data_IF_228802920389
#
_entry.id   IF_228802920389
#
_cell.length_a   1.000
_cell.length_b   1.000
_cell.length_c   1.000
_cell.angle_alpha   90.00
_cell.angle_beta   90.00
_cell.angle_gamma   90.00
#
_symmetry.space_group_name_H-M   'P 1'
#
loop_
_entity.id
_entity.type
_entity.pdbx_description
1 polymer ?
#
# COMPACT_ATOMS: atom_id res chain seq x y z
N UNK A 1 -52.09 38.02 -5.16
CA UNK A 1 -52.58 37.42 -4.10
C UNK A 1 -52.48 35.59 -4.40
N UNK A 2 -51.56 35.02 -3.79
CA UNK A 2 -52.01 33.38 -3.74
C UNK A 2 -53.19 33.25 -2.73
N UNK A 3 -53.75 32.17 -2.46
CA UNK A 3 -54.69 31.76 -1.73
C UNK A 3 -53.90 30.26 -1.21
N UNK A 4 -53.66 30.53 -0.25
CA UNK A 4 -53.63 28.78 0.66
C UNK A 4 -54.65 28.05 0.89
N UNK A 5 -54.35 26.99 0.25
CA UNK A 5 -55.54 25.32 0.23
C UNK A 5 -55.12 24.53 0.89
N UNK A 6 -56.12 24.21 1.97
CA UNK A 6 -56.02 23.04 2.95
C UNK A 6 -56.50 21.73 1.91
N UNK A 7 -55.04 21.07 1.98
CA UNK A 7 -55.22 19.89 1.51
C UNK A 7 -54.75 19.07 2.29
N UNK A 8 -56.04 17.46 2.29
CA UNK A 8 -55.34 16.22 3.24
C UNK A 8 -54.48 15.45 2.36
N UNK A 9 -53.42 15.15 3.25
CA UNK A 9 -52.13 13.85 2.99
C UNK A 9 -52.45 12.99 3.43
N UNK A 10 -51.86 11.81 2.95
CA UNK A 10 -51.74 10.45 3.31
C UNK A 10 -50.73 10.64 4.22
N UNK A 11 -51.11 10.36 5.58
CA UNK A 11 -49.51 9.93 6.60
C UNK A 11 -49.53 8.33 7.56
N UNK A 12 -48.57 7.96 7.69
CA UNK A 12 -48.30 6.73 7.96
C UNK A 12 -49.00 7.02 9.57
N UNK A 13 -49.38 5.98 10.06
CA UNK A 13 -50.33 5.66 11.31
C UNK A 13 -49.42 6.03 12.35
N UNK A 14 -48.00 5.55 12.69
CA UNK A 14 -47.30 5.80 13.81
C UNK A 14 -47.04 7.59 13.87
N UNK A 15 -47.06 8.46 12.70
CA UNK A 15 -46.55 9.51 12.44
C UNK A 15 -47.93 10.30 12.87
N UNK A 16 -49.17 9.83 12.53
CA UNK A 16 -50.76 9.92 13.43
C UNK A 16 -50.45 10.31 14.75
N UNK A 17 -50.05 8.78 15.51
CA UNK A 17 -50.14 8.89 16.71
C UNK A 17 -48.69 9.63 17.53
N UNK A 18 -47.82 9.92 16.88
CA UNK A 18 -46.54 10.86 17.48
C UNK A 18 -47.13 12.52 17.33
N UNK A 19 -47.94 12.48 15.87
CA UNK A 19 -48.49 14.21 16.24
C UNK A 19 -49.48 14.52 17.21
N UNK A 20 -50.63 13.07 17.20
CA UNK A 20 -51.73 13.66 18.33
C UNK A 20 -50.82 13.54 19.21
N UNK A 21 -49.71 12.77 20.06
CA UNK A 21 -48.79 13.34 20.98
C UNK A 21 -48.44 14.57 21.71
N UNK A 22 -48.37 15.14 20.21
CA UNK A 22 -47.31 16.92 20.39
C UNK A 22 -48.72 17.92 20.19
N UNK A 23 -50.13 17.33 19.85
CA UNK A 23 -51.16 17.93 19.44
C UNK A 23 -51.54 18.65 20.73
N UNK A 24 -51.73 18.39 21.69
CA UNK A 24 -51.63 18.96 23.07
C UNK A 24 -51.05 20.06 23.74
N UNK A 25 -50.21 20.95 22.94
CA UNK A 25 -49.01 21.61 23.44
C UNK A 25 -49.32 23.17 22.66
N UNK A 26 -49.98 23.11 21.63
CA UNK A 26 -50.22 24.17 20.24
C UNK A 26 -51.90 24.40 20.55
N UNK A 27 -51.88 26.25 20.78
CA UNK A 27 -52.80 27.05 20.47
C UNK A 27 -53.27 27.08 19.25
N UNK A 28 -54.67 27.45 19.07
CA UNK A 28 -55.35 27.71 17.38
C UNK A 28 -54.23 28.62 16.84
N UNK A 29 -53.41 28.14 15.84
CA UNK A 29 -52.72 29.39 14.89
C UNK A 29 -52.25 28.55 13.77
N UNK A 30 -52.15 29.28 12.63
CA UNK A 30 -51.95 28.84 11.13
C UNK A 30 -50.62 28.14 11.13
N UNK A 31 -50.52 26.37 10.84
CA UNK A 31 -49.17 25.81 10.35
C UNK A 31 -49.08 26.49 9.07
N UNK A 32 -47.57 26.61 9.41
CA UNK A 32 -46.79 26.61 7.78
C UNK A 32 -46.18 25.26 7.53
N UNK A 33 -46.59 24.27 6.47
CA UNK A 33 -45.51 22.94 6.09
C UNK A 33 -44.23 23.80 5.40
N UNK A 34 -43.24 23.39 6.34
CA UNK A 34 -41.37 24.07 6.01
C UNK A 34 -40.50 23.19 5.21
N UNK A 35 -41.42 21.91 4.47
CA UNK A 35 -40.90 21.38 3.25
C UNK A 35 -41.95 20.89 2.57
N UNK A 36 -41.43 21.22 1.00
CA UNK A 36 -41.51 20.61 0.11
C UNK A 36 -40.79 19.33 -0.02
N UNK A 37 -41.36 18.36 0.20
CA UNK A 37 -41.01 17.27 -0.18
C UNK A 37 -42.78 16.34 -1.13
N UNK A 38 -42.28 16.39 -2.31
CA UNK A 38 -42.96 15.07 -2.58
C UNK A 38 -42.82 13.75 -2.49
N UNK A 39 -43.73 12.68 -1.72
CA UNK A 39 -43.66 11.45 -1.29
C UNK A 39 -43.47 11.15 -2.43
N UNK A 40 -42.41 10.53 -2.56
CA UNK A 40 -41.74 9.17 -3.32
C UNK A 40 -42.96 8.27 -3.80
N UNK A 41 -43.35 7.87 -4.70
CA UNK A 41 -44.53 6.40 -4.66
C UNK A 41 -43.56 4.72 -4.73
N UNK A 42 -42.78 5.31 -4.17
CA UNK A 42 -42.21 3.68 -3.62
C UNK A 42 -43.19 3.39 -2.64
N UNK A 43 -43.61 1.63 -2.66
CA UNK A 43 -44.67 1.06 -1.69
C UNK A 43 -43.27 0.72 -0.82
N UNK A 44 -42.24 0.46 -0.75
CA UNK A 44 -41.44 0.10 0.17
C UNK A 44 -40.00 1.34 0.17
N UNK A 45 -39.44 1.47 0.97
CA UNK A 45 -38.55 2.07 1.66
C UNK A 45 -36.77 1.22 0.86
N UNK A 46 -35.98 2.31 0.11
CA UNK A 46 -34.99 2.21 -0.29
C UNK A 46 -34.40 1.27 0.56
N UNK A 47 -33.84 -0.38 0.73
CA UNK A 47 -32.69 -1.41 1.90
C UNK A 47 -32.10 -0.45 2.41
N UNK A 48 -31.77 -0.34 3.61
CA UNK A 48 -30.59 0.50 3.97
C UNK A 48 -28.92 0.56 3.65
N UNK A 49 -28.67 -1.00 3.14
CA UNK A 49 -27.55 -1.48 2.41
C UNK A 49 -27.28 -0.67 0.92
N UNK A 50 -28.49 -0.32 0.63
CA UNK A 50 -28.63 0.31 -0.71
C UNK A 50 -27.95 2.03 -0.50
N UNK A 51 -28.48 2.37 0.65
CA UNK A 51 -28.13 3.76 0.95
C UNK A 51 -26.92 3.91 1.35
N UNK A 52 -26.23 3.07 2.23
CA UNK A 52 -25.25 3.66 3.19
C UNK A 52 -23.70 3.04 2.68
N UNK A 53 -22.86 4.09 2.92
CA UNK A 53 -21.56 3.54 2.70
C UNK A 53 -20.79 2.27 2.78
N UNK A 54 -20.65 1.57 1.52
CA UNK A 54 -20.14 0.13 1.78
C UNK A 54 -18.65 -0.02 2.38
N UNK A 55 -17.93 0.60 2.43
CA UNK A 55 -16.83 0.51 2.34
C UNK A 55 -16.49 -0.17 4.09
N UNK A 56 -17.35 0.40 5.00
CA UNK A 56 -17.32 0.10 6.54
C UNK A 56 -17.90 -1.57 7.13
N UNK A 57 -19.09 -1.28 6.32
CA UNK A 57 -19.48 -3.09 6.12
C UNK A 57 -18.45 -3.97 4.80
N UNK A 58 -18.16 -4.11 3.98
CA UNK A 58 -17.12 -4.70 3.50
C UNK A 58 -15.76 -5.14 4.24
N UNK A 59 -15.66 -4.00 5.05
CA UNK A 59 -13.94 -4.34 5.83
C UNK A 59 -15.24 -5.42 6.95
N UNK A 60 -15.92 -5.37 7.61
CA UNK A 60 -16.66 -5.88 9.07
C UNK A 60 -17.04 -7.12 8.22
N UNK A 61 -17.28 -7.41 7.13
CA UNK A 61 -17.63 -8.78 6.39
C UNK A 61 -16.33 -9.89 6.16
N UNK A 62 -15.23 -9.17 5.74
CA UNK A 62 -14.11 -9.59 5.40
C UNK A 62 -13.39 -9.99 6.83
N UNK A 63 -13.44 -9.39 8.03
CA UNK A 63 -13.01 -9.73 9.08
C UNK A 63 -14.24 -10.00 9.83
N UNK A 64 -15.15 -10.65 9.31
CA UNK A 64 -16.19 -11.44 10.03
C UNK A 64 -15.71 -12.92 9.96
N UNK A 65 -16.23 -14.07 10.88
CA UNK A 65 -15.93 -15.55 10.74
C UNK A 65 -15.80 -15.96 9.53
N UNK A 66 -16.99 -15.22 8.64
CA UNK A 66 -17.26 -15.71 7.40
C UNK A 66 -16.57 -15.35 5.82
N UNK A 67 -15.44 -14.87 6.32
CA UNK A 67 -14.42 -13.74 5.53
C UNK A 67 -14.64 -14.04 4.07
N UNK A 68 -15.79 -13.33 3.89
CA UNK A 68 -16.44 -13.13 2.46
C UNK A 68 -16.60 -11.95 2.30
N UNK A 69 -16.87 -11.03 1.25
CA UNK A 69 -17.06 -9.78 1.11
C UNK A 69 -18.30 -9.55 0.59
N UNK A 70 -18.92 -8.36 -0.05
CA UNK A 70 -19.77 -7.76 -0.19
C UNK A 70 -20.41 -8.99 -1.59
N UNK A 71 -19.47 -9.05 -2.46
CA UNK A 71 -19.37 -9.68 -3.46
C UNK A 71 -19.91 -11.12 -3.89
N UNK A 72 -19.86 -11.85 -2.29
CA UNK A 72 -20.74 -13.03 -1.80
C UNK A 72 -21.93 -12.72 -1.43
N UNK A 73 -21.75 -11.94 -0.04
CA UNK A 73 -23.19 -11.31 0.28
C UNK A 73 -23.99 -11.08 -0.44
N UNK A 74 -24.24 -10.37 -1.54
CA UNK A 74 -25.01 -9.51 -2.18
C UNK A 74 -26.31 -10.55 -2.88
N UNK A 75 -25.66 -12.02 -3.26
CA UNK A 75 -26.47 -13.10 -3.40
C UNK A 75 -27.53 -13.46 -2.47
N UNK A 76 -27.27 -12.84 -1.36
CA UNK A 76 -28.56 -13.63 -0.31
C UNK A 76 -29.45 -12.49 0.05
N UNK A 77 -29.28 -11.23 -0.62
CA UNK A 77 -29.83 -9.91 0.01
C UNK A 77 -30.94 -9.82 -0.90
N UNK A 78 -32.35 -9.28 -0.13
CA UNK A 78 -33.23 -8.92 -0.74
C UNK A 78 -33.40 -8.24 -1.66
N UNK A 79 -32.51 -6.93 -1.50
CA UNK A 79 -31.90 -6.28 -2.73
C UNK A 79 -30.84 -5.83 -2.71
N UNK A 80 -30.37 -5.99 -3.62
CA UNK A 80 -28.69 -5.66 -4.36
C UNK A 80 -28.42 -4.06 -3.77
N UNK A 81 -27.65 -4.07 -3.50
CA UNK A 81 -26.44 -2.80 -3.21
C UNK A 81 -25.93 -2.49 -4.88
N UNK A 82 -25.70 -1.29 -5.33
CA UNK A 82 -25.68 -1.01 -6.63
C UNK A 82 -24.21 -2.06 -7.31
N UNK A 83 -24.14 -2.65 -7.93
CA UNK A 83 -22.39 -2.78 -8.47
C UNK A 83 -21.42 -1.50 -8.45
N UNK A 84 -21.50 -0.20 -8.93
CA UNK A 84 -21.04 0.86 -8.57
C UNK A 84 -20.54 1.33 -7.10
N UNK A 85 -21.59 0.56 -6.20
CA UNK A 85 -20.94 1.47 -5.14
C UNK A 85 -20.55 0.09 -4.07
N UNK A 86 -20.54 -1.05 -4.79
CA UNK A 86 -19.65 -2.20 -3.95
C UNK A 86 -18.17 -2.19 -4.88
N UNK A 87 -17.74 -1.56 -6.09
CA UNK A 87 -17.22 -1.55 -7.15
C UNK A 87 -16.18 0.38 -6.35
N UNK A 88 -16.80 0.53 -5.81
CA UNK A 88 -16.15 2.16 -5.12
C UNK A 88 -16.04 2.01 -3.83
N UNK A 89 -16.50 0.96 -2.87
CA UNK A 89 -16.25 0.45 -1.68
C UNK A 89 -14.79 0.04 -1.64
N UNK A 90 -14.68 -1.26 -2.38
CA UNK A 90 -13.60 -1.99 -3.40
C UNK A 90 -12.63 -1.20 -3.02
N UNK A 91 -12.79 -0.49 -4.11
CA UNK A 91 -11.65 1.26 -4.82
C UNK A 91 -11.05 1.88 -3.02
N UNK A 92 -12.48 2.32 -2.31
CA UNK A 92 -12.09 2.65 -0.87
C UNK A 92 -10.66 1.96 0.07
N UNK A 93 -11.49 0.90 0.21
CA UNK A 93 -10.64 -0.21 0.72
C UNK A 93 -9.10 -0.24 0.74
N UNK A 94 -9.28 0.08 -0.97
CA UNK A 94 -7.80 -0.37 -1.35
C UNK A 94 -7.34 0.71 -1.38
N UNK A 95 -7.92 1.87 -0.82
CA UNK A 95 -7.27 3.12 -0.92
C UNK A 95 -6.92 3.43 0.88
N UNK A 96 -7.50 2.77 1.23
CA UNK A 96 -6.96 2.74 3.14
C UNK A 96 -5.83 1.60 3.52
N UNK A 97 -5.36 0.84 2.81
CA UNK A 97 -4.21 0.41 2.73
C UNK A 97 -4.35 -0.62 1.84
N UNK A 98 -3.71 -1.57 0.85
CA UNK A 98 -3.38 -2.35 -0.33
C UNK A 98 -3.63 -3.91 0.74
N UNK A 99 -5.51 -4.18 0.71
CA UNK A 99 -5.24 -5.43 1.14
C UNK A 99 -5.15 -6.56 0.59
N UNK A 100 -5.09 -7.39 1.16
CA UNK A 100 -4.38 -8.93 0.17
C UNK A 100 -5.39 -9.35 -1.29
N UNK A 101 -5.23 -9.54 -2.09
CA UNK A 101 -5.64 -9.78 -3.50
C UNK A 101 -5.33 -11.19 -3.93
N UNK A 102 -6.64 -11.52 -3.92
CA UNK A 102 -6.55 -13.40 -5.32
C UNK A 102 -5.96 -13.07 -6.07
N UNK A 103 -4.91 -13.99 -6.58
CA UNK A 103 -4.71 -14.03 -8.32
C UNK A 103 -5.96 -14.26 -8.81
N UNK A 104 -5.61 -13.72 -10.29
CA UNK A 104 -6.54 -13.26 -11.09
C UNK A 104 -7.33 -14.89 -11.35
N UNK A 105 -8.82 -14.96 -11.27
CA UNK A 105 -9.13 -16.47 -11.53
C UNK A 105 -8.72 -17.45 -12.66
N UNK A 106 -8.17 -17.03 -13.85
CA UNK A 106 -8.26 -17.15 -15.25
C UNK A 106 -6.51 -17.73 -15.20
N UNK A 107 -6.14 -17.39 -14.20
CA UNK A 107 -4.80 -17.85 -14.28
C UNK A 107 -4.17 -18.68 -12.56
N UNK A 108 -4.62 -18.70 -12.09
CA UNK A 108 -4.97 -19.61 -10.58
C UNK A 108 -4.39 -20.71 -10.43
N UNK A 109 -5.03 -21.53 -11.18
CA UNK A 109 -4.02 -22.57 -11.44
C UNK A 109 -2.65 -22.79 -11.20
N UNK A 110 -1.91 -21.98 -12.24
CA UNK A 110 -0.48 -21.88 -11.87
C UNK A 110 -0.04 -21.59 -10.90
N UNK A 111 -0.67 -21.50 -9.96
CA UNK A 111 -0.16 -20.71 -8.39
C UNK A 111 -0.80 -21.56 -7.73
N UNK A 112 -1.35 -22.46 -7.72
CA UNK A 112 -1.97 -23.75 -6.64
C UNK A 112 -0.32 -23.93 -5.34
N UNK A 113 0.92 -23.98 -5.70
CA UNK A 113 1.52 -24.17 -4.99
C UNK A 113 2.18 -22.88 -4.12
N UNK A 114 1.98 -21.66 -5.00
CA UNK A 114 2.11 -20.31 -3.92
C UNK A 114 0.89 -20.28 -2.85
N UNK A 115 -0.40 -20.69 -3.34
CA UNK A 115 -1.66 -20.67 -2.49
C UNK A 115 -1.18 -21.62 -1.40
N UNK A 116 -0.49 -22.71 -1.38
CA UNK A 116 -0.27 -23.80 -0.36
C UNK A 116 0.72 -22.71 0.58
N UNK A 117 1.19 -22.60 0.07
CA UNK A 117 2.98 -21.99 0.85
C UNK A 117 2.59 -20.52 1.48
N UNK A 118 1.01 -20.12 0.90
CA UNK A 118 0.50 -19.01 2.14
C UNK A 118 -0.16 -19.42 3.06
N UNK A 119 -0.54 -20.87 2.94
CA UNK A 119 -1.71 -20.65 3.86
C UNK A 119 -0.64 -21.64 5.05
N UNK A 120 0.75 -21.82 4.88
CA UNK A 120 0.64 -22.33 5.85
C UNK A 120 1.57 -20.94 6.92
N UNK A 121 1.62 -20.17 6.19
CA UNK A 121 1.75 -18.48 6.66
C UNK A 121 0.95 -17.85 7.71
N UNK A 122 -0.75 -17.86 7.12
CA UNK A 122 -1.75 -16.87 7.24
C UNK A 122 -2.76 -17.64 7.77
N UNK A 123 -3.05 -19.13 7.78
CA UNK A 123 -3.93 -19.76 8.18
C UNK A 123 -4.12 -20.17 9.61
N UNK A 124 -4.78 -18.81 10.63
CA UNK A 124 -4.72 -19.23 11.77
C UNK A 124 -5.45 -20.32 12.36
N UNK A 125 -6.21 -21.15 11.74
CA UNK A 125 -6.57 -22.39 12.04
C UNK A 125 -5.97 -23.78 12.04
N UNK A 126 -4.46 -23.45 11.67
CA UNK A 126 -3.67 -24.80 12.08
C UNK A 126 -2.83 -25.34 13.35
N UNK A 127 -3.58 -26.40 13.05
CA UNK A 127 -3.21 -27.41 14.54
C UNK A 127 -1.92 -27.20 15.35
N UNK A 128 -1.55 -27.78 16.12
CA UNK A 128 -0.43 -28.11 17.03
C UNK A 128 0.17 -29.43 15.68
N UNK A 129 -0.27 -30.15 15.46
CA UNK A 129 0.32 -31.49 14.92
C UNK A 129 0.34 -30.51 13.10
N UNK A 130 0.08 -29.45 12.52
CA UNK A 130 0.26 -29.05 11.18
C UNK A 130 1.64 -28.41 11.99
N UNK A 131 1.81 -27.57 12.98
CA UNK A 131 2.86 -26.77 13.49
C UNK A 131 4.31 -28.05 13.49
N UNK A 132 4.08 -28.73 14.49
CA UNK A 132 5.01 -30.09 14.61
C UNK A 132 5.78 -30.85 13.38
N UNK A 133 4.92 -30.76 12.12
CA UNK A 133 5.56 -31.64 10.97
C UNK A 133 6.36 -30.00 10.27
N UNK A 134 6.47 -29.66 10.49
CA UNK A 134 7.22 -28.07 10.10
C UNK A 134 8.18 -28.12 10.66
N UNK A 135 8.38 -28.34 12.30
CA UNK A 135 9.65 -28.24 13.28
C UNK A 135 10.54 -29.47 13.24
N UNK A 136 10.31 -30.74 13.73
CA UNK A 136 10.41 -31.92 13.70
C UNK A 136 9.77 -33.29 12.92
N UNK A 137 9.14 -32.57 11.72
CA UNK A 137 8.11 -34.14 11.12
C UNK A 137 9.64 -34.20 10.27
N UNK A 138 9.45 -35.39 9.62
CA UNK A 138 10.23 -36.14 8.66
C UNK A 138 10.68 -35.27 7.40
N UNK A 139 10.05 -34.29 7.30
CA UNK A 139 10.49 -33.51 6.05
C UNK A 139 10.80 -31.88 6.84
N UNK A 140 11.32 -31.58 7.81
CA UNK A 140 11.04 -30.68 8.34
C UNK A 140 12.78 -29.88 7.81
N UNK A 141 12.33 -28.81 7.63
CA UNK A 141 13.65 -28.08 6.89
C UNK A 141 13.64 -26.72 8.11
N UNK A 142 14.84 -26.05 7.32
CA UNK A 142 14.75 -24.66 7.85
C UNK A 142 13.67 -23.87 7.27
N UNK A 143 13.28 -23.72 5.98
CA UNK A 143 12.23 -23.26 5.28
C UNK A 143 10.92 -23.37 6.19
N UNK A 144 10.41 -24.67 6.30
CA UNK A 144 9.48 -24.68 7.12
C UNK A 144 9.43 -24.38 8.80
N UNK A 145 10.53 -24.55 8.83
CA UNK A 145 10.73 -23.47 10.78
C UNK A 145 10.38 -21.73 10.15
N UNK A 146 10.99 -21.52 9.54
CA UNK A 146 10.79 -20.42 9.06
C UNK A 146 9.26 -20.15 9.00
N UNK A 147 8.58 -20.91 8.23
CA UNK A 147 6.68 -20.98 8.06
C UNK A 147 6.37 -21.05 9.06
N UNK A 148 6.74 -21.46 10.29
CA UNK A 148 6.26 -22.21 11.58
C UNK A 148 6.22 -20.54 12.37
N UNK A 149 7.97 -19.92 12.03
CA UNK A 149 7.82 -18.49 13.08
C UNK A 149 7.21 -17.72 12.64
N UNK A 150 7.46 -17.14 11.15
CA UNK A 150 6.30 -16.50 10.21
C UNK A 150 4.72 -16.61 11.03
N UNK A 151 4.30 -17.92 11.11
CA UNK A 151 3.09 -18.25 11.20
C UNK A 151 2.43 -17.27 12.70
N UNK A 152 3.66 -17.94 13.74
CA UNK A 152 3.41 -17.21 14.64
C UNK A 152 3.28 -15.57 14.93
N UNK A 153 4.49 -15.17 13.93
CA UNK A 153 4.15 -13.50 13.98
C UNK A 153 2.43 -12.95 12.89
N UNK A 154 2.33 -13.93 12.42
CA UNK A 154 1.18 -13.12 11.87
C UNK A 154 -0.17 -13.61 12.57
N UNK A 155 -0.06 -15.23 12.77
CA UNK A 155 -1.46 -15.27 13.27
C UNK A 155 -1.71 -15.00 14.79
N UNK A 156 -1.18 -15.08 15.29
CA UNK A 156 -0.50 -14.71 17.03
C UNK A 156 -0.60 -13.45 17.33
N UNK A 157 0.78 -13.09 16.56
CA UNK A 157 1.14 -11.52 17.29
C UNK A 157 0.60 -10.61 16.27
N UNK A 158 0.22 -11.39 14.80
CA UNK A 158 -0.75 -10.13 14.23
C UNK A 158 0.14 -9.18 13.43
N UNK A 159 1.48 -9.64 13.17
CA UNK A 159 2.37 -8.84 12.50
C UNK A 159 2.10 -9.23 10.73
N UNK A 160 2.95 -8.08 10.51
CA UNK A 160 2.57 -7.99 8.70
C UNK A 160 3.73 -8.57 8.06
N UNK A 161 3.61 -9.91 7.47
CA UNK A 161 5.22 -10.29 6.96
C UNK A 161 5.32 -9.85 5.34
N UNK A 162 7.14 -9.65 5.36
CA UNK A 162 7.36 -9.11 3.82
C UNK A 162 8.60 -9.41 3.57
N UNK A 163 9.10 -8.66 2.05
CA UNK A 163 10.26 -8.70 2.40
C UNK A 163 10.59 -9.85 1.23
N UNK A 164 12.00 -10.18 1.91
CA UNK A 164 12.94 -11.50 1.38
C UNK A 164 12.27 -12.84 1.55
N UNK A 165 11.65 -12.97 2.32
CA UNK A 165 11.20 -14.88 2.54
C UNK A 165 9.87 -14.65 1.44
N UNK A 166 8.94 -13.74 1.37
CA UNK A 166 7.67 -13.58 0.66
C UNK A 166 7.66 -13.57 -0.62
N UNK A 167 9.47 -13.42 -0.91
CA UNK A 167 9.75 -13.82 -2.72
C UNK A 167 10.33 -14.62 -2.98
N UNK A 168 11.25 -15.33 -1.87
CA UNK A 168 12.42 -16.20 -2.22
C UNK A 168 11.88 -17.56 -1.97
N UNK A 169 11.02 -17.37 -1.20
CA UNK A 169 10.36 -18.79 -0.64
C UNK A 169 8.75 -18.86 -0.97
N UNK A 170 8.27 -17.93 -0.22
CA UNK A 170 6.73 -18.30 -0.37
C UNK A 170 6.28 -18.47 -2.38
N UNK A 171 6.56 -16.96 -2.85
CA UNK A 171 6.44 -16.74 -4.55
C UNK A 171 7.31 -17.71 -4.97
N UNK A 172 8.19 -17.99 -4.89
CA UNK A 172 9.60 -18.62 -5.69
C UNK A 172 9.82 -20.00 -5.40
N UNK A 173 9.77 -20.54 -4.49
CA UNK A 173 10.69 -22.03 -3.94
C UNK A 173 11.64 -21.98 -3.91
N UNK A 174 12.86 -20.95 -3.65
CA UNK A 174 14.08 -20.97 -3.33
C UNK A 174 14.62 -21.24 -2.78
N UNK A 175 15.69 -22.31 -2.77
CA UNK A 175 16.39 -23.06 -1.67
C UNK A 175 17.45 -22.68 -2.18
N UNK A 176 18.61 -22.06 -1.94
CA UNK A 176 20.01 -21.67 -1.74
C UNK A 176 20.76 -21.63 -0.54
N UNK A 177 22.20 -22.30 -0.64
CA UNK A 177 22.94 -22.82 0.49
C UNK A 177 24.29 -22.67 -0.16
N UNK A 178 25.21 -21.92 0.72
CA UNK A 178 26.10 -22.14 0.09
C UNK A 178 27.42 -22.91 -0.01
N UNK A 179 28.01 -23.08 -0.57
CA UNK A 179 28.88 -24.68 -1.17
C UNK A 179 30.34 -24.32 -0.35
N UNK A 180 31.20 -25.75 -0.64
CA UNK A 180 32.24 -25.43 0.18
C UNK A 180 32.33 -25.87 1.21
N UNK A 181 33.37 -24.97 1.66
CA UNK A 181 33.88 -24.38 3.16
C UNK A 181 32.80 -23.96 4.29
N UNK A 182 31.35 -23.61 3.08
CA UNK A 182 30.50 -22.77 4.04
C UNK A 182 29.44 -23.76 4.28
N UNK A 183 28.79 -24.75 3.53
CA UNK A 183 28.70 -25.66 3.09
C UNK A 183 27.75 -26.00 4.55
N UNK A 184 28.30 -25.93 5.81
CA UNK A 184 27.79 -26.16 7.10
C UNK A 184 27.33 -25.31 7.79
N UNK A 185 25.06 -25.55 8.25
CA UNK A 185 25.21 -24.18 8.65
C UNK A 185 25.44 -24.09 9.97
N UNK A 186 26.30 -24.18 10.48
CA UNK A 186 26.85 -23.78 11.94
C UNK A 186 27.84 -22.22 11.37
N UNK A 187 28.54 -21.99 10.07
CA UNK A 187 29.28 -21.25 9.16
C UNK A 187 28.64 -20.00 8.68
N UNK A 188 27.09 -20.38 8.88
CA UNK A 188 25.63 -19.33 8.13
C UNK A 188 25.92 -17.88 8.57
N UNK A 189 25.92 -18.16 9.91
CA UNK A 189 26.38 -16.42 10.68
C UNK A 189 27.54 -15.92 11.02
N UNK A 190 27.60 -14.79 11.09
CA UNK A 190 28.85 -13.53 11.26
C UNK A 190 28.45 -12.62 12.17
N UNK A 191 29.13 -12.38 13.17
CA UNK A 191 28.70 -11.78 14.00
C UNK A 191 29.67 -10.16 13.88
N UNK A 192 28.56 -9.18 13.66
CA UNK A 192 29.29 -7.45 13.37
C UNK A 192 28.80 -6.55 14.36
N UNK A 193 30.03 -5.84 15.65
CA UNK A 193 29.86 -4.83 16.08
C UNK A 193 28.36 -3.94 14.90
N UNK A 194 27.71 -3.26 16.14
CA UNK A 194 27.18 -2.01 16.00
C UNK A 194 27.49 -0.78 16.40
N UNK A 195 27.05 0.17 15.99
CA UNK A 195 27.47 1.69 16.93
C UNK A 195 27.86 1.40 18.23
N UNK A 196 26.66 0.46 19.14
CA UNK A 196 27.03 -0.06 20.97
C UNK A 196 27.96 -0.52 21.16
N UNK A 197 28.48 -1.29 20.09
CA UNK A 197 29.73 -2.77 20.31
C UNK A 197 28.83 -3.63 20.47
N UNK A 198 27.16 -3.84 20.30
CA UNK A 198 26.66 -4.74 20.32
C UNK A 198 26.83 -5.65 19.23
N UNK A 199 27.15 -7.29 19.23
CA UNK A 199 27.45 -7.63 18.44
C UNK A 199 26.41 -8.62 17.93
N UNK A 200 26.12 -7.74 16.39
CA UNK A 200 24.99 -8.04 15.60
C UNK A 200 24.85 -9.38 14.84
N UNK A 201 24.00 -10.65 14.74
CA UNK A 201 24.42 -11.42 13.60
C UNK A 201 23.96 -10.75 12.45
N UNK A 202 24.70 -11.33 11.50
CA UNK A 202 24.34 -11.08 9.61
C UNK A 202 24.58 -12.57 9.45
N UNK A 203 23.37 -13.06 8.57
CA UNK A 203 23.52 -14.11 7.87
C UNK A 203 24.23 -14.13 6.78
N UNK A 204 24.93 -15.31 5.83
CA UNK A 204 25.30 -15.25 4.78
C UNK A 204 24.63 -14.75 3.65
N UNK A 205 24.77 -14.09 2.48
CA UNK A 205 24.24 -13.65 1.87
C UNK A 205 23.19 -14.84 0.36
N UNK A 206 24.50 -15.44 0.15
CA UNK A 206 23.90 -17.10 -0.35
C UNK A 206 23.08 -17.67 0.17
N UNK A 207 22.44 -17.55 1.39
CA UNK A 207 21.65 -18.37 1.91
C UNK A 207 20.37 -17.56 1.82
N UNK A 208 19.41 -18.51 0.99
CA UNK A 208 18.09 -17.98 0.35
C UNK A 208 17.02 -18.87 0.59
N UNK A 209 15.77 -18.70 1.27
CA UNK A 209 15.75 -17.51 1.53
C UNK A 209 16.76 -16.81 3.71
N UNK A 210 17.11 -15.66 3.56
CA UNK A 210 17.82 -15.23 4.85
C UNK A 210 17.39 -14.76 6.11
N UNK A 211 15.74 -14.49 5.70
CA UNK A 211 15.74 -13.60 6.89
C UNK A 211 13.82 -13.49 6.85
N UNK A 212 12.95 -13.09 7.77
CA UNK A 212 11.72 -12.84 7.80
C UNK A 212 11.67 -11.32 8.44
N UNK A 213 10.91 -10.55 7.16
CA UNK A 213 10.85 -9.34 7.34
C UNK A 213 9.38 -8.65 8.18
N UNK A 214 9.66 -8.51 9.34
CA UNK A 214 8.08 -8.75 10.01
C UNK A 214 7.83 -7.08 10.43
N UNK A 215 6.16 -6.23 10.02
CA UNK A 215 6.37 -5.06 10.14
C UNK A 215 5.50 -5.40 11.58
N UNK A 216 5.22 -4.75 12.95
CA UNK A 216 4.62 -4.79 14.06
C UNK A 216 3.60 -3.94 13.45
N UNK A 217 2.01 -4.30 14.15
CA UNK A 217 1.07 -3.54 14.37
C UNK A 217 1.20 -2.09 14.93
N UNK A 218 0.56 -1.33 14.25
CA UNK A 218 0.47 0.04 14.98
C UNK A 218 -0.39 -0.04 16.22
N UNK A 219 -1.30 -0.66 15.91
CA UNK A 219 -2.68 -0.62 16.62
C UNK A 219 -2.78 -2.06 17.96
N UNK A 220 -1.59 -2.68 17.87
CA UNK A 220 -1.42 -3.82 18.94
C UNK A 220 -0.06 -3.74 19.59
N UNK A 221 0.02 -3.88 20.91
CA UNK A 221 1.17 -4.16 21.29
C UNK A 221 1.48 -5.57 21.12
N UNK A 222 3.25 -5.36 20.86
CA UNK A 222 3.46 -6.93 20.78
C UNK A 222 4.69 -7.09 21.79
N UNK A 223 4.27 -8.17 22.45
CA UNK A 223 4.84 -8.64 23.52
C UNK A 223 6.37 -9.42 23.41
N UNK A 224 7.44 -9.25 23.70
CA UNK A 224 8.64 -10.12 22.78
C UNK A 224 8.67 -10.80 23.72
N UNK A 225 8.33 -10.88 25.14
CA UNK A 225 8.70 -12.37 25.97
C UNK A 225 7.57 -12.75 25.58
N UNK A 226 6.15 -13.17 24.97
CA UNK A 226 5.26 -13.70 25.01
C UNK A 226 5.84 -14.67 23.89
N UNK A 227 6.44 -13.77 22.81
CA UNK A 227 6.38 -14.30 21.32
C UNK A 227 7.72 -15.24 21.92
N UNK A 228 8.82 -15.19 22.39
CA UNK A 228 9.75 -15.71 23.02
C UNK A 228 9.02 -17.30 23.66
N UNK A 229 8.21 -17.04 24.41
CA UNK A 229 7.95 -18.70 25.16
C UNK A 229 7.11 -19.17 24.17
N UNK A 230 6.14 -18.34 23.20
CA UNK A 230 5.49 -19.38 22.76
C UNK A 230 6.98 -20.33 21.94
N UNK A 231 8.15 -19.32 21.30
CA UNK A 231 8.95 -20.42 20.51
C UNK A 231 9.83 -21.53 21.50
N UNK A 232 9.72 -21.11 22.63
CA UNK A 232 10.38 -22.46 23.53
C UNK A 232 9.19 -23.45 23.69
N UNK A 233 8.55 -23.38 23.81
CA UNK A 233 6.97 -24.38 23.84
C UNK A 233 7.25 -25.26 22.42
N UNK A 234 7.62 -24.77 21.25
CA UNK A 234 7.76 -25.41 20.01
C UNK A 234 9.44 -25.76 20.27
N UNK A 235 10.39 -25.48 20.86
CA UNK A 235 11.85 -25.77 20.80
C UNK A 235 12.47 -24.98 19.84
N UNK A 236 12.21 -23.81 19.63
CA UNK A 236 12.69 -23.23 18.42
C UNK A 236 13.64 -22.14 19.68
N UNK A 237 15.15 -22.10 19.73
CA UNK A 237 15.70 -20.86 20.30
C UNK A 237 15.70 -19.89 19.63
N UNK A 238 15.45 -19.21 20.46
CA UNK A 238 15.89 -17.53 20.06
C UNK A 238 17.04 -16.84 20.48
N UNK A 239 17.37 -16.10 19.98
CA UNK A 239 18.63 -14.61 20.87
C UNK A 239 17.98 -13.69 19.95
N UNK A 240 17.71 -12.52 21.14
CA UNK A 240 17.36 -11.22 20.73
C UNK A 240 18.33 -10.30 21.21
N UNK A 241 18.13 -9.32 20.34
CA UNK A 241 19.00 -8.10 19.82
C UNK A 241 18.16 -6.96 19.79
N UNK A 242 18.24 -6.25 20.64
CA UNK A 242 17.56 -4.75 20.46
C UNK A 242 18.51 -3.74 19.70
N UNK A 243 18.35 -3.11 18.50
CA UNK A 243 18.37 -2.17 18.47
C UNK A 243 17.33 -0.48 18.57
N UNK A 244 17.78 0.64 17.92
CA UNK A 244 17.27 1.48 18.63
C UNK A 244 15.36 1.77 17.56
N UNK A 245 15.89 0.89 16.22
CA UNK A 245 14.45 0.71 15.71
C UNK A 245 13.87 -0.63 15.14
N UNK A 246 14.29 -1.66 15.61
CA UNK A 246 14.10 -3.25 15.03
C UNK A 246 14.66 -3.67 16.40
N UNK A 247 13.99 -5.24 16.73
CA UNK A 247 14.29 -6.39 17.09
C UNK A 247 15.36 -7.06 16.03
N UNK A 248 16.02 -7.55 16.41
CA UNK A 248 16.78 -8.34 15.14
C UNK A 248 16.59 -9.86 16.38
N UNK A 249 15.90 -10.98 15.61
CA UNK A 249 15.96 -12.23 16.53
C UNK A 249 16.84 -13.50 15.52
N UNK A 250 17.88 -14.23 16.16
CA UNK A 250 18.44 -15.18 16.18
C UNK A 250 17.55 -16.44 16.35
N UNK A 251 17.13 -17.02 14.84
CA UNK A 251 16.66 -18.41 15.49
C UNK A 251 17.80 -19.55 15.19
N UNK A 252 17.43 -20.78 15.80
CA UNK A 252 18.31 -21.88 15.61
C UNK A 252 19.30 -21.98 15.27
N UNK A 253 20.69 -21.47 16.04
CA UNK A 253 22.16 -20.70 15.74
C UNK A 253 22.61 -21.99 15.66
N UNK A 254 22.46 -23.13 16.71
CA UNK A 254 23.07 -24.77 16.73
C UNK A 254 22.12 -25.45 16.09
N UNK A 255 21.02 -25.04 15.40
CA UNK A 255 19.81 -26.51 14.62
C UNK A 255 20.36 -27.06 13.51
N UNK A 256 20.41 -28.24 13.23
CA UNK A 256 20.83 -29.30 12.25
C UNK A 256 20.18 -28.67 11.18
N UNK A 257 18.91 -28.48 10.89
CA UNK A 257 18.53 -27.28 9.81
C UNK A 257 19.19 -26.11 9.62
N UNK A 258 19.67 -25.66 10.37
CA UNK A 258 20.63 -24.16 10.26
C UNK A 258 19.78 -22.78 10.68
N UNK A 259 20.69 -21.66 10.81
CA UNK A 259 19.95 -20.69 11.64
C UNK A 259 18.98 -19.74 10.65
N UNK A 260 18.33 -18.83 11.60
CA UNK A 260 17.83 -17.94 10.11
C UNK A 260 17.21 -16.77 11.57
N UNK A 261 17.02 -15.34 10.37
CA UNK A 261 16.98 -14.50 11.43
C UNK A 261 15.31 -13.71 10.92
N UNK A 262 14.85 -13.00 12.00
CA UNK A 262 14.18 -12.70 12.00
C UNK A 262 13.73 -10.79 12.45
N UNK A 263 13.46 -9.69 11.07
CA UNK A 263 13.70 -8.47 11.93
C UNK A 263 11.94 -7.71 12.19
N UNK A 264 12.32 -7.79 12.97
CA UNK A 264 10.49 -6.85 14.25
C UNK A 264 10.96 -5.32 13.78
N UNK A 265 10.17 -4.37 12.81
CA UNK A 265 10.22 -3.57 11.89
C UNK A 265 9.20 -2.62 13.08
N UNK A 266 9.33 -1.30 14.10
CA UNK A 266 8.45 -1.02 14.68
C UNK A 266 7.54 0.44 13.72
N UNK A 267 6.52 0.14 13.73
CA UNK A 267 5.52 1.23 13.34
C UNK A 267 5.57 2.66 13.15
N UNK A 268 6.71 3.22 13.71
CA UNK A 268 7.18 4.40 13.52
C UNK A 268 8.32 4.20 12.41
N UNK A 269 9.08 3.44 12.09
CA UNK A 269 10.00 3.19 11.01
C UNK A 269 9.52 2.76 9.53
N UNK A 270 8.23 2.30 9.60
CA UNK A 270 8.03 1.59 8.81
C UNK A 270 7.92 2.48 7.33
N UNK A 271 7.19 3.95 8.01
CA UNK A 271 7.42 5.07 6.77
C UNK A 271 8.75 5.44 6.11
N UNK A 272 9.93 4.82 7.04
CA UNK A 272 11.39 4.78 6.24
C UNK A 272 11.93 3.34 5.42
N UNK A 273 11.46 2.43 6.09
CA UNK A 273 11.71 1.19 5.12
C UNK A 273 10.74 0.73 4.01
N UNK A 274 9.40 1.69 3.73
CA UNK A 274 8.75 1.90 2.55
C UNK A 274 9.20 1.61 1.80
N UNK A 275 10.77 2.41 1.52
CA UNK A 275 10.77 2.23 -0.01
C UNK A 275 11.79 1.22 -0.51
N UNK A 276 10.53 0.89 -1.59
CA UNK A 276 11.01 -0.70 -2.07
C UNK A 276 11.81 0.00 -3.38
N UNK A 277 13.29 -1.25 -3.33
CA UNK A 277 13.69 -1.31 -4.05
C UNK A 277 13.59 -1.77 -5.64
N UNK A 278 12.52 -3.16 -5.75
CA UNK A 278 12.15 -3.84 -6.38
C UNK A 278 11.16 -4.25 -6.21
N UNK A 279 10.36 -4.84 -7.42
CA UNK A 279 8.74 -4.66 -7.63
C UNK A 279 8.75 -6.09 -7.09
N UNK A 280 9.57 -7.35 -6.98
CA UNK A 280 9.75 -8.28 -6.29
C UNK A 280 9.70 -8.42 -4.78
N UNK A 281 10.14 -7.08 -4.05
CA UNK A 281 10.42 -6.99 -2.60
C UNK A 281 8.86 -6.29 -1.90
N UNK A 282 8.01 -6.52 -2.88
CA UNK A 282 6.53 -5.10 -2.59
C UNK A 282 5.59 -6.51 -2.27
N UNK A 283 6.00 -7.66 -2.21
CA UNK A 283 5.08 -8.45 -1.85
C UNK A 283 4.99 -8.64 -0.38
N UNK A 284 3.42 -8.80 0.37
CA UNK A 284 3.33 -8.98 1.71
C UNK A 284 2.04 -9.97 2.08
N UNK A 285 2.53 -10.66 3.06
CA UNK A 285 1.23 -11.92 3.90
C UNK A 285 0.95 -11.12 5.13
N UNK A 286 -0.23 -11.28 5.11
CA UNK A 286 -1.45 -10.67 6.47
C UNK A 286 -2.42 -12.23 6.69
N UNK A 287 -2.40 -11.98 8.12
CA UNK A 287 -3.26 -13.18 8.69
C UNK A 287 -4.79 -13.30 8.34
N UNK A 288 -5.25 -14.74 7.91
CA UNK A 288 -6.00 -15.22 6.91
C UNK A 288 -6.74 -14.75 6.10
N UNK A 289 -5.93 -14.62 4.95
CA UNK A 289 -5.68 -13.95 3.80
C UNK A 289 -4.94 -15.28 2.97
N UNK A 290 -5.55 -16.57 3.47
CA UNK A 290 -4.91 -18.08 2.97
C UNK A 290 -4.49 -18.16 1.68
N UNK A 291 -5.09 -17.06 0.92
CA UNK A 291 -4.53 -17.46 -1.06
C UNK A 291 -4.23 -16.33 -1.38
N UNK A 292 -4.41 -15.03 -0.93
CA UNK A 292 -4.19 -13.69 -1.59
C UNK A 292 -2.69 -13.28 -0.93
N UNK A 293 -2.20 -12.49 -1.87
CA UNK A 293 -1.19 -11.92 -2.13
C UNK A 293 -1.05 -10.25 -1.63
N UNK A 294 -0.71 -9.60 -0.70
CA UNK A 294 -0.48 -8.54 -0.50
C UNK A 294 0.31 -7.82 -0.75
N UNK A 295 0.19 -6.07 -1.38
CA UNK A 295 1.40 -5.21 -1.62
C UNK A 295 1.82 -4.41 -0.64
N UNK A 296 3.13 -3.82 -0.56
CA UNK A 296 3.80 -3.02 0.16
C UNK A 296 3.13 -1.61 0.03
N UNK A 297 3.53 -1.16 -1.64
CA UNK A 297 2.83 -0.08 -2.32
C UNK A 297 2.01 -0.78 -3.11
N UNK A 298 0.81 0.02 -3.98
CA UNK A 298 0.17 -0.47 -4.83
C UNK A 298 0.54 0.22 -5.63
N UNK A 299 1.38 -0.82 -6.72
CA UNK A 299 2.21 -0.40 -7.74
C UNK A 299 0.87 -0.46 -9.58
N UNK A 300 0.04 -1.47 -9.25
CA UNK A 300 -0.59 -1.70 -10.07
C UNK A 300 -1.64 0.24 -10.46
N UNK A 301 -1.60 1.05 -9.89
CA UNK A 301 -2.12 2.12 -10.41
C UNK A 301 -1.45 3.07 -12.02
N UNK A 302 -2.41 3.30 -12.62
CA UNK A 302 -1.28 4.97 -13.33
C UNK A 302 -0.62 5.56 -12.87
N UNK A 303 0.78 5.99 -12.47
CA UNK A 303 1.23 5.64 -13.98
C UNK A 303 2.43 4.38 -13.92
N UNK A 304 2.07 3.74 -13.25
CA UNK A 304 3.11 2.29 -13.18
C UNK A 304 2.65 1.30 -13.63
N UNK A 305 1.21 0.75 -13.36
CA UNK A 305 0.47 -0.17 -13.42
C UNK A 305 1.66 -1.84 -13.77
N UNK A 306 1.61 -1.97 -12.93
CA UNK A 306 2.67 -3.67 -12.62
C UNK A 306 2.31 -4.33 -11.55
N UNK A 307 0.89 -5.59 -12.76
CA UNK A 307 0.25 -6.56 -11.69
C UNK A 307 0.80 -7.57 -10.60
N UNK A 308 0.21 -8.08 -10.22
CA UNK A 308 0.09 -8.63 -8.69
C UNK A 308 1.54 -10.14 -9.32
N UNK A 309 0.11 -10.96 -10.82
CA UNK A 309 0.59 -11.64 -11.78
C UNK A 309 1.80 -11.74 -12.26
N UNK A 310 2.11 -9.97 -12.79
CA UNK A 310 3.74 -10.01 -13.21
C UNK A 310 5.01 -9.88 -12.69
N UNK A 311 4.57 -9.44 -10.80
CA UNK A 311 5.53 -9.51 -10.32
C UNK A 311 5.68 -11.19 -9.81
N UNK A 312 4.97 -11.89 -9.88
CA UNK A 312 4.93 -13.28 -9.24
C UNK A 312 5.71 -13.86 -10.89
N UNK A 313 5.49 -13.90 -11.77
CA UNK A 313 5.88 -14.76 -12.88
C UNK A 313 7.69 -13.83 -13.12
N UNK A 314 7.33 -12.67 -12.62
CA UNK A 314 9.16 -12.27 -12.86
C UNK A 314 10.03 -12.74 -11.45
N UNK A 315 8.98 -13.32 -10.24
CA UNK A 315 9.89 -13.82 -8.97
C UNK A 315 10.38 -14.98 -9.41
N UNK A 316 9.42 -16.08 -10.38
CA UNK A 316 9.61 -17.22 -10.57
C UNK A 316 10.91 -17.34 -11.99
N UNK A 317 10.56 -16.62 -12.81
CA UNK A 317 11.94 -16.34 -13.69
C UNK A 317 13.31 -15.70 -13.40
N UNK A 318 13.24 -14.92 -11.98
CA UNK A 318 14.33 -14.77 -11.40
C UNK A 318 14.74 -12.88 -11.97
N UNK A 319 13.49 -12.44 -12.66
CA UNK A 319 13.85 -11.25 -13.09
C UNK A 319 12.68 -10.05 -11.74
N UNK A 320 13.90 -9.09 -11.71
CA UNK A 320 13.59 -8.00 -11.14
C UNK A 320 13.22 -6.45 -11.63
N UNK A 321 12.59 -5.33 -11.50
CA UNK A 321 12.61 -4.32 -11.46
C UNK A 321 12.77 -3.24 -10.66
N UNK A 322 13.70 -2.31 -11.19
CA UNK A 322 13.78 -1.34 -10.02
C UNK A 322 13.18 -0.29 -9.98
N UNK A 323 12.50 -0.13 -8.67
CA UNK A 323 11.45 1.03 -8.72
C UNK A 323 11.73 1.91 -7.64
N UNK A 324 13.40 2.24 -7.88
CA UNK A 324 13.56 3.76 -7.09
C UNK A 324 15.11 4.49 -7.62
N UNK A 325 15.37 5.37 -7.33
CA UNK A 325 16.38 6.03 -8.10
C UNK A 325 17.70 5.15 -7.37
N UNK A 326 19.05 5.06 -8.27
CA UNK A 326 20.14 4.58 -7.76
C UNK A 326 20.60 5.24 -6.53
N UNK A 327 21.18 4.80 -5.49
CA UNK A 327 21.94 5.30 -4.87
C UNK A 327 22.91 4.22 -4.32
N UNK A 328 24.15 3.89 -3.19
CA UNK A 328 24.71 3.37 -2.85
C UNK A 328 24.35 2.43 -1.69
N UNK A 329 22.87 2.13 -1.42
CA UNK A 329 22.57 1.74 -0.81
C UNK A 329 21.45 0.54 -2.01
N UNK A 330 21.28 1.09 -2.68
CA UNK A 330 20.41 0.08 -4.02
C UNK A 330 21.56 -0.19 -4.56
N UNK A 331 22.58 0.04 -4.83
CA UNK A 331 24.28 -0.55 -6.08
C UNK A 331 24.33 -1.97 -5.05
N UNK A 332 24.67 -2.13 -3.81
CA UNK A 332 24.49 -2.80 -2.57
C UNK A 332 23.93 -4.33 -2.53
N UNK A 333 22.22 -3.52 -2.59
CA UNK A 333 21.25 -4.37 -2.83
C UNK A 333 21.06 -5.50 -4.01
N UNK A 334 21.48 -4.57 -5.16
CA UNK A 334 21.35 -4.72 -6.75
C UNK A 334 23.21 -5.74 -7.21
N UNK A 335 23.76 -5.39 -6.46
CA UNK A 335 25.06 -6.46 -6.36
C UNK A 335 24.73 -7.71 -5.74
N UNK A 336 23.88 -7.57 -4.74
CA UNK A 336 23.46 -8.97 -4.00
C UNK A 336 22.93 -9.55 -5.05
N UNK A 337 21.48 -9.20 -5.49
CA UNK A 337 20.42 -9.71 -6.02
C UNK A 337 21.10 -10.35 -7.29
N UNK A 338 21.93 -9.56 -7.88
CA UNK A 338 22.33 -9.75 -9.20
C UNK A 338 23.63 -10.95 -9.10
N UNK A 339 24.66 -10.77 -8.77
CA UNK A 339 25.74 -11.48 -8.18
C UNK A 339 25.92 -12.49 -7.58
N UNK A 340 24.90 -12.35 -6.32
CA UNK A 340 25.40 -13.44 -5.28
C UNK A 340 23.70 -14.57 -5.69
N UNK A 341 22.72 -14.12 -5.75
CA UNK A 341 21.08 -14.57 -6.22
C UNK A 341 20.99 -14.58 -7.12
N UNK A 342 21.87 -14.57 -8.59
CA UNK A 342 21.19 -14.55 -10.04
C UNK A 342 20.33 -14.22 -10.70
N UNK A 343 19.84 -13.43 -9.98
CA UNK A 343 18.61 -11.89 -10.23
C UNK A 343 18.69 -11.55 -11.93
N UNK A 344 18.37 -11.22 -12.62
CA UNK A 344 18.34 -9.94 -14.02
C UNK A 344 17.44 -8.97 -14.00
N UNK A 345 17.78 -7.95 -14.35
CA UNK A 345 17.03 -6.29 -14.13
C UNK A 345 16.63 -6.26 -15.92
N UNK A 346 15.46 -5.93 -15.32
CA UNK A 346 13.70 -5.66 -16.53
C UNK A 346 14.45 -4.07 -16.62
N UNK A 347 14.94 -3.19 -17.91
CA UNK A 347 14.59 -2.13 -18.24
C UNK A 347 13.30 -1.72 -18.89
N UNK A 348 13.52 -0.63 -19.07
CA UNK A 348 14.14 0.77 -17.83
C UNK A 348 13.67 0.60 -16.72
N UNK A 349 14.07 0.87 -15.81
CA UNK A 349 13.71 1.33 -14.62
C UNK A 349 12.47 1.72 -14.56
N UNK A 350 11.64 1.77 -13.17
CA UNK A 350 10.07 2.39 -12.69
C UNK A 350 10.19 3.37 -11.25
N UNK A 351 10.44 4.77 -11.32
CA UNK A 351 10.96 5.51 -10.49
C UNK A 351 9.14 5.49 -9.37
N UNK A 352 9.01 4.63 -8.51
CA UNK A 352 7.57 4.63 -7.89
C UNK A 352 8.06 5.31 -6.59
N UNK A 353 7.57 6.77 -6.68
CA UNK A 353 7.15 7.37 -5.76
C UNK A 353 5.77 6.89 -4.66
N UNK A 354 5.38 6.46 -3.19
CA UNK A 354 4.68 6.09 -2.42
C UNK A 354 3.60 7.44 -2.24
N UNK A 355 2.77 6.87 -2.12
CA UNK A 355 1.38 7.85 -1.81
C UNK A 355 2.11 8.77 -0.56
N UNK A 356 1.61 9.84 0.22
CA UNK A 356 2.01 10.44 0.85
C UNK A 356 1.33 10.06 2.56
N UNK A 357 1.93 9.86 3.56
CA UNK A 357 0.83 9.30 4.56
C UNK A 357 -0.20 10.12 4.49
N UNK A 358 -1.12 9.52 5.47
CA UNK A 358 -2.79 10.37 5.15
C UNK A 358 -2.70 11.52 6.16
N UNK A 359 -1.37 11.91 7.15
CA UNK A 359 -1.09 12.84 7.86
C UNK A 359 -0.11 14.25 6.66
N UNK A 360 -0.22 13.99 5.94
CA UNK A 360 0.69 14.57 4.74
C UNK A 360 -0.14 14.42 3.24
N UNK A 361 -0.27 16.06 2.73
CA UNK A 361 -0.52 15.81 1.42
C UNK A 361 0.19 15.41 0.14
N UNK A 362 1.18 15.93 0.69
CA UNK A 362 2.43 15.59 -0.54
C UNK A 362 3.43 14.77 -0.08
N UNK A 363 4.12 13.73 -0.86
CA UNK A 363 5.68 13.08 -0.88
C UNK A 363 6.54 13.56 -2.05
N UNK A 364 7.55 14.08 -2.02
CA UNK A 364 8.68 14.43 -2.66
C UNK A 364 9.61 13.13 -2.61
N UNK A 365 10.42 13.38 -3.53
CA UNK A 365 11.55 12.54 -4.23
C UNK A 365 12.32 13.05 -4.97
N UNK A 366 13.75 13.51 -4.45
CA UNK A 366 15.01 13.61 -5.41
C UNK A 366 14.82 12.54 -6.40
N UNK A 367 15.39 13.38 -7.88
CA UNK A 367 16.06 12.88 -9.04
C UNK A 367 17.14 12.66 -8.58
N UNK A 368 18.39 11.53 -9.16
CA UNK A 368 19.26 11.25 -9.05
C UNK A 368 19.73 11.92 -10.48
N UNK A 369 21.42 12.46 -10.71
CA UNK A 369 21.76 13.00 -11.91
C UNK A 369 21.88 12.31 -12.49
N UNK A 370 22.13 10.66 -12.44
CA UNK A 370 22.23 9.99 -13.22
C UNK A 370 20.41 9.39 -14.09
N UNK A 371 19.74 9.93 -13.73
CA UNK A 371 18.23 9.40 -14.47
C UNK A 371 17.99 10.08 -15.71
N UNK A 372 17.32 9.52 -16.65
CA UNK A 372 16.89 10.35 -18.08
C UNK A 372 16.22 11.50 -17.67
N UNK A 373 15.24 11.56 -16.95
CA UNK A 373 14.26 12.37 -16.01
C UNK A 373 14.61 13.92 -15.74
N UNK A 374 16.45 13.52 -15.22
CA UNK A 374 17.12 14.39 -14.63
C UNK A 374 17.80 15.08 -15.30
N UNK A 375 18.21 14.61 -16.27
CA UNK A 375 18.96 14.99 -17.74
C UNK A 375 17.88 15.96 -18.61
N UNK A 376 16.92 15.30 -19.15
CA UNK A 376 16.14 16.03 -19.62
C UNK A 376 15.69 17.50 -19.06
N UNK A 377 15.18 17.13 -18.15
CA UNK A 377 15.18 18.21 -17.05
C UNK A 377 16.23 19.47 -17.20
N UNK A 378 17.47 19.06 -16.97
CA UNK A 378 18.38 19.62 -16.84
C UNK A 378 18.63 20.37 -18.61
N UNK A 379 18.45 19.20 -19.60
CA UNK A 379 18.66 20.15 -20.81
C UNK A 379 17.75 21.17 -21.28
N UNK A 380 16.63 20.76 -20.56
CA UNK A 380 15.04 21.89 -20.82
C UNK A 380 15.40 23.24 -20.35
N UNK A 381 16.23 23.03 -19.14
CA UNK A 381 16.57 24.27 -18.45
C UNK A 381 18.15 25.20 -18.68
N UNK A 382 19.09 24.18 -19.49
CA UNK A 382 19.94 25.07 -20.12
C UNK A 382 19.95 25.94 -20.86
N UNK A 383 18.48 26.18 -21.48
CA UNK A 383 17.95 27.54 -22.04
C UNK A 383 18.35 28.72 -21.42
N UNK A 384 17.91 28.49 -19.98
CA UNK A 384 18.04 29.84 -19.00
C UNK A 384 19.38 30.08 -18.96
N UNK A 385 20.51 31.37 -18.77
CA UNK A 385 21.65 31.34 -19.01
C UNK A 385 22.15 31.33 -17.35
N UNK A 386 23.62 31.13 -16.57
CA UNK A 386 23.74 31.17 -15.78
C UNK A 386 23.09 30.53 -14.31
N UNK A 387 22.73 29.29 -14.71
CA UNK A 387 21.53 28.79 -13.58
C UNK A 387 22.62 27.60 -13.30
N UNK A 388 22.59 27.45 -11.69
CA UNK A 388 23.30 26.21 -11.13
C UNK A 388 21.82 25.81 -10.57
N UNK A 389 21.96 24.59 -10.98
CA UNK A 389 20.85 23.59 -10.27
C UNK A 389 20.94 22.71 -9.31
N UNK A 390 20.59 23.03 -7.86
CA UNK A 390 21.11 22.50 -6.81
C UNK A 390 20.55 21.16 -6.43
N UNK A 391 19.06 20.75 -6.56
CA UNK A 391 18.41 19.89 -6.51
C UNK A 391 16.72 19.47 -7.64
N UNK A 392 16.20 18.88 -8.07
CA UNK A 392 15.56 18.41 -8.78
C UNK A 392 14.56 17.81 -8.40
N UNK A 393 13.44 17.65 -7.49
CA UNK A 393 12.25 16.64 -6.89
C UNK A 393 11.19 16.30 -7.88
N UNK A 394 10.74 15.41 -7.63
CA UNK A 394 9.52 14.76 -8.27
C UNK A 394 8.40 14.67 -7.53
N UNK A 395 7.04 15.56 -7.59
CA UNK A 395 6.17 15.44 -6.93
C UNK A 395 4.88 14.61 -6.48
N UNK A 396 4.70 14.02 -5.60
CA UNK A 396 3.66 12.89 -5.62
C UNK A 396 2.37 13.06 -4.81
N UNK A 397 1.35 13.91 -5.53
CA UNK A 397 0.16 14.81 -4.46
C UNK A 397 -1.09 13.82 -4.89
N UNK A 398 -1.71 12.53 -4.82
CA UNK A 398 -2.91 12.37 -4.72
C UNK A 398 -3.86 12.94 -5.39
N UNK A 399 -4.19 13.96 -4.63
CA UNK A 399 -5.23 14.65 -4.42
C UNK A 399 -4.85 15.27 -5.62
N UNK A 400 -4.31 16.24 -6.13
CA UNK A 400 -3.68 17.15 -7.19
C UNK A 400 -3.55 16.74 -8.45
N UNK A 401 -3.36 15.18 -8.39
CA UNK A 401 -3.33 14.55 -9.60
C UNK A 401 -4.55 14.00 -10.37
N UNK A 402 -5.18 12.96 -9.02
CA UNK A 402 -6.86 12.47 -9.56
C UNK A 402 -7.56 13.84 -9.74
N UNK A 403 -7.26 14.93 -9.46
CA UNK A 403 -8.20 16.40 -9.72
C UNK A 403 -7.36 17.01 -11.27
N UNK A 404 -6.20 16.51 -11.84
CA UNK A 404 -5.44 16.92 -12.81
C UNK A 404 -6.33 15.82 -13.93
N UNK A 405 -6.09 14.38 -13.61
CA UNK A 405 -6.41 13.28 -14.34
C UNK A 405 -8.13 13.55 -14.50
N UNK A 406 -8.75 14.39 -13.84
CA UNK A 406 -10.19 14.11 -13.59
C UNK A 406 -10.37 15.46 -14.83
N UNK A 407 -9.70 16.64 -14.76
CA UNK A 407 -9.98 17.22 -15.61
C UNK A 407 -9.32 17.44 -16.92
N UNK A 408 -8.51 16.35 -17.07
CA UNK A 408 -8.07 15.96 -18.63
C UNK A 408 -8.85 15.63 -18.83
N UNK A 409 -9.92 14.22 -18.42
CA UNK A 409 -11.10 13.35 -18.68
C UNK A 409 -11.82 14.66 -19.65
N UNK A 410 -12.31 15.39 -18.61
CA UNK A 410 -13.19 16.32 -19.32
C UNK A 410 -13.18 16.86 -20.54
N UNK A 411 -11.64 17.60 -20.61
CA UNK A 411 -11.62 18.51 -21.61
C UNK A 411 -11.59 17.36 -22.78
N UNK A 412 -11.09 16.13 -22.55
CA UNK A 412 -11.09 14.79 -23.86
C UNK A 412 -12.20 14.50 -23.86
N UNK A 413 -12.98 14.96 -23.15
CA UNK A 413 -14.68 14.85 -24.05
C UNK A 413 -14.97 15.75 -24.46
N UNK A 414 -14.67 17.19 -24.22
CA UNK A 414 -15.27 18.19 -24.35
C UNK A 414 -14.51 18.45 -26.29
N UNK A 415 -13.76 17.99 -26.33
CA UNK A 415 -12.57 18.13 -27.45
C UNK A 415 -13.20 17.18 -28.94
N UNK A 416 -13.24 17.14 -30.05
CA UNK A 416 -13.93 16.69 -30.93
C UNK A 416 -13.18 15.59 -31.37
N UNK A 417 -12.01 15.98 -31.22
CA UNK A 417 -10.69 14.73 -31.62
C UNK A 417 -10.23 14.16 -30.36
N UNK A 418 -10.74 14.23 -29.01
CA UNK A 418 -10.32 13.52 -27.93
C UNK A 418 -8.62 14.34 -27.46
N UNK A 419 -7.97 15.27 -28.37
CA UNK A 419 -6.51 15.60 -28.21
C UNK A 419 -6.84 16.70 -27.60
N UNK A 420 -6.32 16.73 -25.77
CA UNK A 420 -5.82 17.16 -24.80
C UNK A 420 -4.82 18.86 -25.04
N UNK A 421 -4.15 18.44 -26.31
CA UNK A 421 -2.84 19.32 -26.45
C UNK A 421 -1.52 19.15 -24.71
N UNK A 422 -1.46 17.85 -24.16
CA UNK A 422 -0.88 18.22 -23.18
C UNK A 422 0.09 18.77 -23.16
N UNK A 423 0.94 19.89 -22.23
CA UNK A 423 1.99 20.52 -22.75
C UNK A 423 2.89 20.25 -21.38
N UNK A 424 4.61 20.06 -21.46
CA UNK A 424 5.49 20.32 -20.00
C UNK A 424 5.73 21.39 -19.81
N UNK A 425 5.43 22.10 -19.19
CA UNK A 425 6.07 23.69 -18.58
C UNK A 425 7.18 24.44 -17.17
N UNK A 426 7.18 24.87 -17.32
CA UNK A 426 8.43 25.70 -16.61
C UNK A 426 7.03 26.69 -15.57
N UNK A 427 7.38 26.77 -14.42
CA UNK A 427 6.54 27.86 -13.86
C UNK A 427 7.70 28.04 -12.69
N UNK A 428 7.88 29.24 -12.37
CA UNK A 428 8.61 30.16 -11.27
C UNK A 428 8.06 30.74 -10.05
N UNK A 429 8.44 30.44 -9.29
CA UNK A 429 7.38 31.37 -7.93
C UNK A 429 8.40 31.21 -6.94
N UNK A 430 8.28 32.29 -5.58
CA UNK A 430 8.41 32.39 -4.60
C UNK A 430 8.60 31.34 -3.25
N UNK A 431 9.44 31.19 -2.48
CA UNK A 431 9.19 29.86 -1.81
C UNK A 431 8.35 29.80 -1.07
N UNK A 432 7.31 30.77 -0.54
CA UNK A 432 6.19 30.14 0.14
C UNK A 432 4.86 29.52 -1.25
N UNK A 433 5.20 30.07 -2.42
CA UNK A 433 4.67 29.60 -3.33
C UNK A 433 4.59 28.31 -3.27
N UNK A 434 6.15 27.45 -3.15
CA UNK A 434 6.73 26.27 -3.50
C UNK A 434 5.77 26.03 -2.59
N UNK A 435 5.32 25.72 -1.10
CA UNK A 435 4.52 24.90 -0.50
C UNK A 435 2.76 24.75 -0.65
N UNK A 436 2.68 25.87 -1.19
CA UNK A 436 1.47 26.01 -1.66
C UNK A 436 0.91 25.13 -2.66
N UNK A 437 1.76 25.40 -3.46
CA UNK A 437 1.12 24.60 -4.94
C UNK A 437 1.49 23.49 -4.56
N UNK A 438 3.11 22.83 -4.29
CA UNK A 438 2.82 21.54 -3.68
C UNK A 438 1.71 21.17 -2.94
N UNK A 439 1.62 21.47 -1.92
CA UNK A 439 0.57 20.99 -1.17
C UNK A 439 -1.46 20.87 -1.86
N UNK A 440 -1.54 22.12 -2.67
CA UNK A 440 -3.00 22.41 -2.61
C UNK A 440 -3.33 22.43 -4.30
N UNK A 441 -1.92 22.60 -5.40
CA UNK A 441 -2.14 22.48 -6.64
C UNK A 441 -2.45 23.92 -7.25
N UNK A 442 -2.46 24.05 -8.22
CA UNK A 442 -2.55 25.67 -8.56
C UNK A 442 -3.58 26.31 -8.35
N UNK A 443 -4.06 27.40 -8.16
CA UNK A 443 -5.44 28.25 -7.79
C UNK A 443 -4.98 29.77 -7.89
N UNK A 444 -5.81 30.62 -8.02
CA UNK A 444 -6.05 31.98 -8.39
C UNK A 444 -4.96 32.93 -7.62
N UNK A 445 -4.19 32.33 -6.18
CA UNK A 445 -3.76 33.07 -5.12
C UNK A 445 -2.04 33.34 -6.15
N UNK A 446 -1.99 32.39 -6.95
CA UNK A 446 -0.63 32.40 -8.08
C UNK A 446 -0.49 33.09 -8.72
N UNK A 447 -2.04 33.88 -9.00
CA UNK A 447 -1.99 34.79 -10.08
C UNK A 447 -0.94 35.83 -9.60
N UNK A 448 0.02 36.62 -9.90
CA UNK A 448 0.80 37.64 -9.63
C UNK A 448 0.44 38.98 -9.88
N UNK A 449 0.27 40.09 -8.87
CA UNK A 449 -0.60 41.24 -8.75
C UNK A 449 0.97 42.31 -9.78
N UNK A 450 1.92 41.83 -10.78
CA UNK A 450 2.72 42.35 -11.05
C UNK A 450 2.62 42.59 -12.49
N UNK A 451 1.00 42.50 -13.25
CA UNK A 451 0.92 42.64 -14.51
C UNK A 451 -0.56 43.32 -14.62
N UNK A 452 -0.08 44.79 -14.65
CA UNK A 452 -1.08 45.84 -15.42
C UNK A 452 -1.93 45.89 -16.77
N UNK A 453 -1.49 43.95 -17.52
CA UNK A 453 -2.62 43.89 -18.34
C UNK A 453 -2.85 42.65 -17.77
N UNK A 454 -4.81 42.57 -17.28
CA UNK A 454 -5.31 41.21 -17.20
C UNK A 454 -4.84 39.85 -18.42
N UNK A 455 -3.82 39.56 -19.18
CA UNK A 455 -3.33 38.95 -20.56
C UNK A 455 -2.76 37.66 -19.66
N UNK A 456 -2.68 37.26 -18.30
CA UNK A 456 -2.25 35.80 -18.17
C UNK A 456 -3.59 34.71 -18.46
N UNK A 457 -4.68 34.96 -19.05
CA UNK A 457 -5.56 33.73 -19.54
C UNK A 457 -4.74 33.56 -21.19
N UNK A 458 -3.97 34.13 -21.64
CA UNK A 458 -2.95 33.21 -22.50
C UNK A 458 -1.97 32.65 -22.08
N UNK A 459 -1.35 33.06 -20.78
CA UNK A 459 -0.05 32.74 -20.97
C UNK A 459 -0.08 31.12 -19.26
N UNK A 460 -1.07 31.58 -18.53
CA UNK A 460 -1.83 30.40 -18.00
C UNK A 460 -3.29 29.73 -18.75
N UNK A 461 -3.15 29.82 -19.95
CA UNK A 461 -4.10 28.46 -20.73
C UNK A 461 -2.89 27.18 -20.75
N UNK A 462 -1.43 27.13 -20.01
CA UNK A 462 -0.39 25.93 -20.62
C UNK A 462 -0.17 25.39 -19.53
N UNK A 463 0.17 25.85 -17.92
CA UNK A 463 0.83 25.32 -17.30
C UNK A 463 0.16 24.29 -16.02
N UNK A 464 0.71 22.80 -16.58
CA UNK A 464 -0.10 22.05 -15.50
C UNK A 464 0.92 21.11 -15.20
N UNK A 465 2.20 21.13 -14.61
CA UNK A 465 3.66 20.54 -14.03
C UNK A 465 3.59 19.65 -13.10
N UNK A 466 3.88 18.30 -13.61
CA UNK A 466 4.34 17.52 -12.03
C UNK A 466 5.66 17.57 -11.81
N UNK A 467 6.58 18.57 -11.77
CA UNK A 467 7.60 18.71 -11.99
C UNK A 467 8.34 19.67 -10.94
N UNK A 468 8.96 20.22 -9.94
CA UNK A 468 9.44 21.04 -9.56
C UNK A 468 10.99 21.03 -9.48
N UNK A 469 11.48 22.37 -9.91
CA UNK A 469 12.85 22.24 -10.06
C UNK A 469 13.23 23.37 -8.87
N UNK A 470 14.02 23.65 -7.92
CA UNK A 470 14.41 24.60 -6.92
C UNK A 470 16.01 25.10 -7.58
N UNK A 471 15.77 26.29 -8.27
CA UNK A 471 17.15 26.86 -8.83
C UNK A 471 18.05 27.73 -8.38
N UNK A 472 18.71 27.81 -7.90
CA UNK A 472 19.31 29.37 -7.51
C UNK A 472 19.84 29.70 -8.66
N UNK A 473 19.92 31.47 -8.66
CA UNK A 473 20.07 32.51 -9.23
C UNK A 473 21.38 33.00 -8.17
N UNK A 474 22.86 33.01 -8.56
CA UNK A 474 23.94 34.09 -7.74
C UNK A 474 24.05 35.00 -8.73
#
# INVERSE_FOLDING_TARGET
MQHTVLEKVRVAESTIKQRLGRLGRTQPGDYYALYDFKVDEKKFPTAQICQSELTTIELSLRKSPAQEGLNKIKKFLPDEPPQAAIDMALTKLRRVGVPPRLLIPQVRHRYLDIEERISHVTDSKRTTIDLWNGLEGPKATRETRMEVVAWFAVCQFGCKLEGGFVRDWIAGDYIQRPEGKHADPSTWISRTPNAAGVQVPIINNAVTPADLDCHLSAFKYFDIDKFLDAMHKYKIECEVIREQWRYILLFDEHAKTGPFMMDLIEPHVALTHDRIDFDVNNLSLEKDYTKELGMRVDIENVPYSIELETIVDRIRRKELKILRPSDDLLEQRLNKMVGVRHWSVKNPPVYVIPKPPNKYLVALASLPPSSDLYKDLVKRLQVIPNIQIIKIELIRNPGTEDLYLGMKKLIQKQLNNGNVNEKKLFHGTTGKGIDGIRDYGYDNRYYGANTAKGDWGEYIRRCLSKTFVVIDQT
#
